data_IF_657541976769
#
_entry.id   IF_657541976769
#
_cell.length_a   1.000
_cell.length_b   1.000
_cell.length_c   1.000
_cell.angle_alpha   90.00
_cell.angle_beta   90.00
_cell.angle_gamma   90.00
#
_symmetry.space_group_name_H-M   'P 1'
#
loop_
_entity.id
_entity.type
_entity.pdbx_description
1 polymer ?
#
# COMPACT_ATOMS: atom_id res chain seq x y z
N UNK A 1 11.48 10.50 -2.97
CA UNK A 1 11.18 11.15 -2.17
C UNK A 1 9.60 10.93 -1.16
N UNK A 2 9.93 10.98 0.08
CA UNK A 2 8.94 10.00 0.62
C UNK A 2 8.20 11.29 0.86
N UNK A 3 6.44 10.98 0.55
CA UNK A 3 5.94 12.04 0.86
C UNK A 3 4.80 11.51 1.46
N UNK A 4 4.45 12.35 2.94
CA UNK A 4 3.64 11.86 3.95
C UNK A 4 1.92 11.95 3.72
N UNK A 5 1.84 13.13 2.88
CA UNK A 5 0.25 12.92 2.33
C UNK A 5 0.01 12.33 1.71
N UNK A 6 0.57 11.51 0.66
CA UNK A 6 0.38 10.39 -0.08
C UNK A 6 0.52 9.26 1.00
N UNK A 7 1.40 8.82 1.93
CA UNK A 7 1.56 7.59 2.73
C UNK A 7 0.04 7.73 3.55
N UNK A 8 -0.49 8.81 4.15
CA UNK A 8 -1.55 8.77 4.71
C UNK A 8 -2.64 8.53 3.61
N UNK A 9 -2.91 9.17 2.72
CA UNK A 9 -3.89 8.61 1.42
C UNK A 9 -3.86 7.08 1.31
N UNK A 10 -2.73 6.68 0.77
CA UNK A 10 -2.54 5.12 0.91
C UNK A 10 -2.93 3.88 2.15
N UNK A 11 -2.50 4.88 2.85
CA UNK A 11 -3.33 3.99 4.40
C UNK A 11 -4.47 4.29 4.20
N UNK A 12 -5.44 5.01 3.98
CA UNK A 12 -6.65 5.81 3.84
C UNK A 12 -7.96 4.57 3.00
N UNK A 13 -6.87 4.67 2.06
CA UNK A 13 -7.54 3.56 0.55
C UNK A 13 -7.34 2.13 0.78
N UNK A 14 -5.99 1.60 1.13
CA UNK A 14 -5.83 0.29 2.47
C UNK A 14 -7.07 0.06 3.05
N UNK A 15 -7.25 1.12 4.19
CA UNK A 15 -8.05 0.92 5.76
C UNK A 15 -9.31 0.43 4.62
N UNK A 16 -9.47 0.98 3.91
CA UNK A 16 -11.84 1.73 3.27
C UNK A 16 -11.52 0.39 2.51
N UNK A 17 -10.99 -0.77 1.46
CA UNK A 17 -10.87 -1.58 1.07
C UNK A 17 -11.04 -2.74 1.55
N UNK A 18 -9.96 -2.77 3.36
CA UNK A 18 -9.61 -4.00 3.80
C UNK A 18 -10.44 -3.92 4.99
N UNK A 19 -11.44 -3.11 4.99
CA UNK A 19 -12.45 -3.31 6.52
C UNK A 19 -11.24 -2.89 7.73
N UNK A 20 -10.21 -2.64 7.28
CA UNK A 20 -8.84 -1.92 8.30
C UNK A 20 -8.11 -2.63 8.97
N UNK A 21 -7.58 -3.49 7.78
CA UNK A 21 -6.70 -4.70 7.52
C UNK A 21 -5.96 -4.26 6.52
N UNK A 22 -4.80 -3.42 7.37
CA UNK A 22 -4.13 -2.61 6.63
C UNK A 22 -2.45 -3.65 6.07
N UNK A 23 -2.31 -4.69 6.65
CA UNK A 23 -1.14 -5.28 6.60
C UNK A 23 -0.91 -6.34 5.94
N UNK A 24 -2.05 -7.31 5.73
CA UNK A 24 -2.82 -8.59 4.81
C UNK A 24 -3.09 -8.01 3.56
N UNK A 25 -3.64 -6.29 3.12
CA UNK A 25 -3.83 -5.63 2.09
C UNK A 25 -2.82 -5.17 1.48
N UNK A 26 -1.44 -4.49 2.02
CA UNK A 26 -0.30 -4.41 1.75
C UNK A 26 0.50 -4.99 1.20
N UNK A 27 0.54 -6.20 1.67
CA UNK A 27 1.01 -7.99 1.03
C UNK A 27 0.59 -8.10 -0.35
N UNK A 28 -0.82 -7.73 -0.50
CA UNK A 28 -1.57 -7.85 -1.94
C UNK A 28 -1.66 -6.53 -2.13
N UNK A 29 -1.57 -5.68 -2.11
CA UNK A 29 -1.80 -4.39 -2.65
C UNK A 29 -2.27 -4.23 -4.05
N UNK A 30 -1.68 -4.91 -5.06
CA UNK A 30 -2.39 -5.08 -6.51
C UNK A 30 -3.75 -5.59 -6.78
N UNK A 31 -3.95 -5.98 -5.73
CA UNK A 31 -5.70 -6.66 -5.72
C UNK A 31 -6.28 -5.65 -4.97
N UNK A 32 -5.93 -4.61 -4.31
CA UNK A 32 -6.76 -3.58 -3.60
C UNK A 32 -6.48 -2.24 -4.26
N UNK A 33 -5.68 -2.08 -5.47
CA UNK A 33 -4.91 -0.60 -5.71
C UNK A 33 -5.20 -0.83 -7.42
N UNK A 34 -5.61 -0.20 -8.00
CA UNK A 34 -5.64 -0.28 -9.70
C UNK A 34 -4.19 0.23 -9.88
N UNK A 35 -3.73 -0.38 -11.35
CA UNK A 35 -2.51 0.76 -12.03
C UNK A 35 -2.28 1.36 -11.29
N UNK A 36 -2.84 2.57 -11.80
CA UNK A 36 -2.82 3.77 -11.60
C UNK A 36 -2.33 4.28 -10.02
N UNK A 37 -2.85 3.90 -9.29
CA UNK A 37 -2.51 4.37 -7.66
C UNK A 37 -1.41 3.41 -7.20
N UNK A 38 -1.35 2.18 -8.03
CA UNK A 38 0.01 1.34 -7.58
C UNK A 38 1.48 2.06 -8.07
N UNK A 39 0.87 3.02 -9.35
CA UNK A 39 2.22 3.82 -9.90
C UNK A 39 2.12 5.04 -8.88
N UNK A 40 1.40 5.79 -8.32
CA UNK A 40 1.30 6.82 -7.62
C UNK A 40 1.78 6.83 -6.03
N UNK A 41 1.72 5.79 -5.68
CA UNK A 41 1.58 5.36 -4.23
C UNK A 41 3.16 4.25 -4.54
N UNK A 42 3.83 4.35 -5.12
CA UNK A 42 4.96 2.91 -5.30
C UNK A 42 6.10 2.80 -4.03
N UNK A 43 6.37 4.19 -4.37
CA UNK A 43 7.41 4.30 -3.23
C UNK A 43 6.95 4.48 -1.77
N UNK A 44 6.09 5.21 -1.10
CA UNK A 44 5.13 4.78 -0.11
C UNK A 44 4.57 3.51 0.05
N UNK A 45 3.93 2.71 -0.57
CA UNK A 45 3.86 1.14 -0.58
C UNK A 45 5.24 0.10 -0.42
N UNK A 46 6.41 0.36 -0.65
CA UNK A 46 7.64 0.08 -0.36
C UNK A 46 7.91 0.66 1.01
N UNK A 47 7.43 2.12 0.94
CA UNK A 47 8.16 2.62 2.89
C UNK A 47 7.39 1.79 3.73
N UNK A 48 5.36 1.55 3.29
CA UNK A 48 5.21 1.44 4.04
C UNK A 48 5.29 0.41 4.83
N UNK A 49 5.30 -0.74 3.99
CA UNK A 49 5.93 -2.39 3.58
C UNK A 49 7.12 -2.73 4.69
N UNK A 50 8.60 -1.68 4.61
CA UNK A 50 9.36 -1.73 5.35
C UNK A 50 9.16 -1.14 6.65
N UNK A 51 8.45 -0.25 6.57
CA UNK A 51 7.75 0.06 8.01
C UNK A 51 6.90 -1.10 8.77
N UNK A 52 6.23 -1.57 8.38
CA UNK A 52 5.57 -2.70 8.90
C UNK A 52 6.14 -3.70 9.25
N UNK A 53 7.32 -4.22 8.64
CA UNK A 53 7.67 -5.18 8.64
C UNK A 53 7.18 -6.63 7.46
N UNK A 54 6.42 -6.07 6.50
CA UNK A 54 5.76 -6.99 5.88
C UNK A 54 6.21 -7.46 4.14
N UNK A 55 6.61 -8.19 3.72
CA UNK A 55 6.71 -9.07 2.28
C UNK A 55 5.79 -8.54 1.11
N UNK A 56 5.63 -7.72 0.55
CA UNK A 56 4.96 -7.62 -0.55
C UNK A 56 5.04 -9.13 -1.70
N UNK A 57 3.79 -9.34 -1.59
CA UNK A 57 3.49 -10.79 -2.73
C UNK A 57 3.59 -9.82 -4.04
N UNK A 58 4.52 -10.33 -4.88
CA UNK A 58 4.69 -10.18 -6.26
C UNK A 58 3.49 -11.08 -7.39
N UNK A 59 2.55 -11.00 -7.81
CA UNK A 59 1.87 -11.69 -8.66
C UNK A 59 3.16 -12.16 -9.80
N UNK A 60 2.77 -13.98 -9.59
CA UNK A 60 3.51 -14.26 -10.98
C UNK A 60 3.16 -14.19 -11.91
#
# INVERSE_FOLDING_TARGET
MFDSEKLNMLKAILAERSSGDIETTLVRYRDYLNSYESTIYENEIDYLAEMLGVEIELPF
#
